data_IF_143811262802
#
_entry.id   IF_143811262802
#
_cell.length_a   1.000
_cell.length_b   1.000
_cell.length_c   1.000
_cell.angle_alpha   90.00
_cell.angle_beta   90.00
_cell.angle_gamma   90.00
#
_symmetry.space_group_name_H-M   'P 1'
#
loop_
_entity.id
_entity.type
_entity.pdbx_description
1 polymer ?
#
# COMPACT_ATOMS: atom_id res chain seq x y z
N UNK A 1 8.69 -8.35 -20.12
CA UNK A 1 8.67 -8.23 -19.06
C UNK A 1 8.39 -6.59 -18.94
N UNK A 2 7.35 -6.27 -18.13
CA UNK A 2 6.88 -5.16 -17.70
C UNK A 2 8.08 -4.90 -16.46
N UNK A 3 8.27 -3.17 -16.60
CA UNK A 3 9.39 -2.72 -15.52
C UNK A 3 8.41 -2.06 -14.57
N UNK A 4 8.94 -2.39 -13.12
CA UNK A 4 8.12 -1.31 -12.20
C UNK A 4 8.59 -0.40 -11.83
N UNK A 5 7.77 0.22 -11.46
CA UNK A 5 8.64 1.48 -10.63
C UNK A 5 8.08 1.79 -9.04
N UNK A 6 9.24 2.11 -8.11
CA UNK A 6 8.40 1.89 -6.60
C UNK A 6 8.50 3.75 -6.51
N UNK A 7 7.60 3.90 -5.70
CA UNK A 7 7.41 5.49 -5.26
C UNK A 7 7.45 5.13 -3.38
N UNK A 8 8.20 5.54 -2.97
CA UNK A 8 8.20 5.96 -1.27
C UNK A 8 7.58 6.94 -0.51
N UNK A 9 7.01 7.02 -0.05
CA UNK A 9 6.03 8.31 0.54
C UNK A 9 6.13 7.90 2.15
N UNK A 10 6.17 9.00 3.10
CA UNK A 10 6.44 8.55 4.62
C UNK A 10 6.00 10.24 5.27
N UNK A 11 4.91 9.39 5.69
CA UNK A 11 4.16 10.81 6.68
C UNK A 11 4.55 11.01 8.05
N UNK A 12 5.39 11.37 8.77
CA UNK A 12 5.44 11.97 10.14
C UNK A 12 4.84 12.28 10.69
N UNK A 13 4.40 12.04 12.02
CA UNK A 13 3.67 12.35 13.06
C UNK A 13 2.32 12.45 12.59
N UNK A 14 1.44 11.53 12.22
CA UNK A 14 0.35 11.22 12.33
C UNK A 14 -0.99 11.61 13.93
N UNK A 15 -1.92 12.66 13.66
CA UNK A 15 -2.62 12.99 14.47
C UNK A 15 -2.58 12.09 15.44
N UNK A 16 -3.72 12.04 16.43
CA UNK A 16 -4.18 11.49 17.28
C UNK A 16 -5.33 11.24 17.85
N UNK A 17 -6.32 11.13 16.52
CA UNK A 17 -7.50 10.62 15.94
C UNK A 17 -7.76 9.32 15.65
N UNK A 18 -8.54 8.92 15.73
CA UNK A 18 -9.25 7.05 14.95
C UNK A 18 -9.25 7.04 14.17
N UNK A 19 -9.51 8.41 12.88
CA UNK A 19 -9.61 8.15 11.96
C UNK A 19 -8.93 9.39 11.20
N UNK A 20 -8.73 9.02 9.97
CA UNK A 20 -7.63 10.18 9.01
C UNK A 20 -7.82 10.36 7.95
N UNK A 21 -7.58 11.11 6.71
CA UNK A 21 -7.34 11.13 5.77
C UNK A 21 -6.02 11.82 5.21
N UNK A 22 -5.38 11.29 4.23
CA UNK A 22 -4.08 11.65 3.78
C UNK A 22 -4.56 11.37 2.37
N UNK A 23 -4.03 12.60 1.79
CA UNK A 23 -3.45 12.87 0.14
C UNK A 23 -1.76 11.86 0.15
N UNK A 24 -1.37 11.10 -0.45
CA UNK A 24 -0.71 10.61 -0.76
C UNK A 24 0.35 11.48 -1.76
N UNK A 25 0.24 11.00 -2.56
CA UNK A 25 0.50 11.95 -4.40
C UNK A 25 -0.08 11.92 -5.83
N UNK A 26 -0.20 12.53 -6.54
CA UNK A 26 -1.29 12.33 -7.85
C UNK A 26 0.02 11.73 -8.50
N UNK A 27 -0.60 10.59 -9.22
CA UNK A 27 0.19 9.85 -10.36
C UNK A 27 0.01 10.57 -11.82
N UNK A 28 0.24 10.01 -13.08
CA UNK A 28 0.18 10.04 -14.30
C UNK A 28 -1.03 9.10 -14.58
N UNK A 29 -1.84 9.56 -15.13
CA UNK A 29 -3.24 8.04 -15.80
C UNK A 29 -2.50 7.38 -16.35
N UNK A 30 -1.07 7.19 -16.94
CA UNK A 30 -0.11 6.50 -17.78
C UNK A 30 0.87 5.98 -16.87
N UNK A 31 0.70 6.12 -15.40
CA UNK A 31 1.52 5.41 -14.41
C UNK A 31 0.45 5.18 -13.19
N UNK A 32 -0.21 4.16 -13.60
CA UNK A 32 -1.68 3.68 -12.60
C UNK A 32 -0.82 2.54 -11.71
N UNK A 33 -0.92 3.23 -10.23
CA UNK A 33 -0.68 2.11 -9.56
C UNK A 33 -1.06 0.87 -9.39
N UNK A 34 -0.32 -0.23 -9.17
CA UNK A 34 -0.94 -1.01 -8.96
C UNK A 34 -1.06 -1.82 -7.51
N UNK A 35 0.31 -1.73 -7.14
CA UNK A 35 -0.14 -2.07 -5.74
C UNK A 35 0.35 -0.41 -5.16
N UNK A 36 -0.38 -0.35 -3.57
CA UNK A 36 0.08 0.21 -2.36
C UNK A 36 -0.10 -0.27 -1.21
N UNK A 37 1.04 -0.25 -0.48
CA UNK A 37 1.50 -0.92 0.79
C UNK A 37 1.84 0.20 1.54
N UNK A 38 0.67 -0.28 2.89
CA UNK A 38 1.23 0.98 3.79
C UNK A 38 1.39 0.51 5.20
N UNK A 39 2.49 0.56 5.65
CA UNK A 39 3.02 0.52 6.98
C UNK A 39 3.00 1.06 8.19
N UNK A 40 3.11 0.99 9.49
CA UNK A 40 3.21 2.40 10.18
C UNK A 40 4.26 2.04 11.67
N UNK A 41 4.59 2.99 12.34
CA UNK A 41 6.01 2.49 12.99
C UNK A 41 5.48 3.76 14.00
N UNK A 42 5.19 3.13 15.20
CA UNK A 42 5.16 4.39 16.56
C UNK A 42 6.42 4.28 17.42
N UNK A 43 6.66 5.63 17.01
CA UNK A 43 8.21 6.19 17.96
C UNK A 43 9.31 5.51 18.09
N UNK A 44 9.58 5.16 16.45
CA UNK A 44 11.20 4.52 16.29
C UNK A 44 12.14 5.25 15.42
N UNK A 45 11.89 6.37 15.29
CA UNK A 45 12.54 7.49 14.78
C UNK A 45 13.46 7.99 15.37
N UNK A 46 14.54 7.56 14.53
CA UNK A 46 15.58 8.35 16.08
C UNK A 46 16.06 7.71 17.12
N UNK A 47 15.03 6.28 17.65
CA UNK A 47 15.53 5.73 18.62
C UNK A 47 16.29 4.25 18.20
N UNK A 48 17.25 4.21 18.49
CA UNK A 48 18.71 3.45 18.65
C UNK A 48 17.99 2.07 19.47
N UNK A 49 17.50 1.90 20.25
CA UNK A 49 16.68 1.03 21.08
C UNK A 49 15.89 -0.04 20.47
N UNK A 50 15.28 0.81 19.74
CA UNK A 50 14.09 0.32 18.98
C UNK A 50 14.05 -0.29 17.59
N UNK A 51 14.28 -1.69 17.24
CA UNK A 51 14.16 -2.55 15.40
C UNK A 51 13.04 -1.36 14.37
N UNK A 52 14.34 -0.51 14.07
CA UNK A 52 13.79 0.06 13.01
C UNK A 52 12.85 -0.78 11.49
N UNK A 53 12.97 -1.83 11.27
CA UNK A 53 12.67 -2.63 10.21
C UNK A 53 10.98 -3.54 10.92
N UNK A 54 11.07 -3.14 12.09
CA UNK A 54 9.28 -3.92 12.30
C UNK A 54 8.70 -2.55 12.22
N UNK A 55 6.79 -2.91 11.97
CA UNK A 55 6.04 -2.31 11.96
C UNK A 55 5.03 -2.36 12.59
N UNK A 56 3.90 -1.51 13.54
CA UNK A 56 2.71 -1.69 14.37
C UNK A 56 2.30 -1.84 14.11
N UNK A 57 0.28 -2.01 14.08
CA UNK A 57 -1.07 -3.04 13.92
C UNK A 57 -1.59 -1.70 14.28
N UNK A 58 -1.17 -0.78 14.75
CA UNK A 58 -1.53 0.23 15.58
C UNK A 58 -3.44 0.23 15.31
N UNK A 59 -3.95 -1.03 16.23
CA UNK A 59 -5.11 -1.36 16.06
C UNK A 59 -6.26 -0.65 14.96
N UNK A 60 -5.34 -1.30 13.90
CA UNK A 60 -6.38 -0.68 12.42
C UNK A 60 -7.53 -1.52 12.45
N UNK A 61 -8.80 -0.85 11.97
CA UNK A 61 -10.18 -1.46 11.72
C UNK A 61 -10.10 -1.58 10.30
N UNK A 62 -9.77 -0.47 9.80
CA UNK A 62 -10.17 -0.59 8.17
C UNK A 62 -8.95 0.35 7.77
N UNK A 63 -8.84 0.60 6.39
CA UNK A 63 -8.30 1.08 5.26
C UNK A 63 -8.70 1.05 4.04
N UNK A 64 -8.59 2.52 3.18
CA UNK A 64 -9.64 2.23 1.70
C UNK A 64 -8.16 3.41 1.15
N UNK A 65 -8.26 3.08 0.36
CA UNK A 65 -7.29 3.71 -1.24
C UNK A 65 -8.47 4.02 -1.32
N UNK A 66 -8.37 5.42 -2.17
CA UNK A 66 -8.98 6.51 -3.27
C UNK A 66 -8.42 6.53 -4.63
N UNK A 67 -8.42 5.71 -6.00
CA UNK A 67 -7.88 6.28 -6.91
C UNK A 67 -8.96 7.29 -7.52
N UNK A 68 -8.79 8.83 -7.28
CA UNK A 68 -9.95 9.40 -8.04
C UNK A 68 -11.22 9.38 -6.55
N UNK A 69 -12.32 8.59 -7.67
CA UNK A 69 -13.39 8.51 -6.83
C UNK A 69 -13.84 6.81 -6.75
N UNK A 70 -12.75 5.68 -7.04
CA UNK A 70 -12.65 4.83 -6.82
C UNK A 70 -11.97 4.23 -5.57
N UNK A 71 -12.51 3.37 -4.96
CA UNK A 71 -12.15 2.36 -3.31
C UNK A 71 -11.31 1.45 -3.66
N UNK A 72 -10.51 1.12 -3.01
CA UNK A 72 -9.87 -0.10 -3.32
C UNK A 72 -9.05 -0.20 -1.66
N UNK A 73 -9.28 -1.75 -1.13
CA UNK A 73 -10.76 -2.57 -1.16
C UNK A 73 -12.33 -1.92 -1.49
N UNK A 74 -13.04 -2.67 -2.11
CA UNK A 74 -14.23 -1.85 -2.39
C UNK A 74 -14.97 -2.41 -0.96
N UNK A 75 -15.23 -3.41 -0.88
CA UNK A 75 -15.48 -4.40 0.92
C UNK A 75 -14.71 -3.47 2.11
N UNK A 76 -15.19 -2.87 3.32
CA UNK A 76 -14.76 -2.46 4.63
C UNK A 76 -14.17 -3.97 5.22
N UNK A 77 -12.67 -3.69 5.52
CA UNK A 77 -11.80 -4.77 6.20
C UNK A 77 -12.62 -4.78 7.76
N UNK A 78 -13.10 -4.53 8.39
CA UNK A 78 -13.81 -4.53 9.50
C UNK A 78 -13.03 -5.60 10.40
N UNK A 79 -11.82 -5.36 10.89
CA UNK A 79 -10.59 -5.78 11.28
C UNK A 79 -11.24 -5.43 12.77
N UNK A 80 -10.57 -6.56 13.60
CA UNK A 80 -10.68 -6.70 14.94
C UNK A 80 -9.56 -7.30 15.51
N UNK A 81 -8.15 -6.43 15.74
CA UNK A 81 -6.86 -7.38 16.04
C UNK A 81 -7.07 -7.50 17.60
N UNK A 82 -7.69 -6.83 18.11
CA UNK A 82 -7.65 -7.58 19.74
C UNK A 82 -8.15 -8.53 20.22
N UNK A 83 -9.43 -9.13 18.92
CA UNK A 83 -10.25 -10.23 19.03
C UNK A 83 -9.60 -11.36 18.20
N UNK A 84 -8.74 -10.92 17.35
CA UNK A 84 -7.62 -11.51 16.63
C UNK A 84 -8.19 -12.14 15.04
N UNK A 85 -9.34 -10.99 14.97
CA UNK A 85 -9.84 -10.77 13.50
C UNK A 85 -9.09 -10.34 12.64
N UNK A 86 -7.57 -10.77 12.03
CA UNK A 86 -6.75 -9.57 10.84
C UNK A 86 -7.14 -10.37 9.63
N UNK A 87 -7.81 -11.68 9.21
CA UNK A 87 -7.75 -12.44 8.37
C UNK A 87 -7.87 -11.63 7.03
N UNK A 88 -8.29 -10.68 6.48
CA UNK A 88 -8.33 -9.77 5.57
C UNK A 88 -7.06 -9.36 5.41
N UNK A 89 -6.61 -8.80 6.43
CA UNK A 89 -4.89 -7.87 6.66
C UNK A 89 -3.89 -8.99 5.78
N UNK A 90 -4.24 -10.17 6.59
CA UNK A 90 -3.24 -11.39 6.22
C UNK A 90 -3.00 -11.95 4.44
N UNK A 91 -4.50 -12.27 4.48
CA UNK A 91 -4.80 -12.35 3.14
C UNK A 91 -4.54 -11.35 2.12
N UNK A 92 -4.55 -10.20 2.54
CA UNK A 92 -4.07 -9.14 1.44
C UNK A 92 -2.38 -9.45 1.17
N UNK A 93 -1.51 -9.98 2.41
CA UNK A 93 -0.31 -9.45 2.60
C UNK A 93 0.05 -11.00 1.80
N UNK A 94 -0.29 -12.14 1.18
CA UNK A 94 0.03 -13.02 1.31
C UNK A 94 -0.03 -13.57 -0.52
N UNK A 95 -1.71 -13.32 -1.31
CA UNK A 95 -1.97 -12.67 -2.24
C UNK A 95 -0.99 -11.64 -3.30
N UNK A 96 -0.53 -10.67 -2.01
CA UNK A 96 0.46 -9.73 -2.99
C UNK A 96 1.66 -10.22 -3.43
N UNK A 97 2.20 -11.34 -3.24
CA UNK A 97 3.16 -11.65 -3.72
C UNK A 97 3.20 -13.22 -4.94
N UNK A 98 1.67 -13.75 -5.09
CA UNK A 98 1.20 -14.64 -5.91
C UNK A 98 0.80 -13.86 -7.08
N UNK A 99 0.23 -12.86 -6.78
CA UNK A 99 -0.24 -11.61 -7.92
C UNK A 99 0.84 -10.50 -8.75
N UNK A 100 1.72 -10.60 -7.83
CA UNK A 100 3.36 -9.82 -8.20
C UNK A 100 4.36 -10.05 -9.12
N UNK A 101 4.28 -11.60 -8.23
CA UNK A 101 5.24 -12.37 -9.19
C UNK A 101 4.86 -13.59 -10.29
N UNK A 102 3.68 -13.32 -10.34
CA UNK A 102 3.31 -14.38 -11.16
C UNK A 102 3.17 -15.94 -11.04
N UNK A 103 3.29 -16.35 -9.37
CA UNK A 103 2.91 -17.62 -9.37
C UNK A 103 1.68 -18.41 -8.70
N UNK A 104 2.13 -19.81 -9.06
CA UNK A 104 0.91 -20.68 -8.92
C UNK A 104 0.70 -20.85 -7.42
N UNK A 105 1.30 -20.50 -6.76
CA UNK A 105 0.87 -20.85 -5.05
C UNK A 105 1.87 -19.60 -4.59
N UNK A 106 1.13 -19.10 -3.16
CA UNK A 106 1.25 -17.98 -2.37
C UNK A 106 2.71 -19.04 -1.47
N UNK A 107 3.81 -18.02 -1.28
CA UNK A 107 4.77 -18.55 -0.46
C UNK A 107 5.24 -17.32 0.86
N UNK A 108 3.84 -16.87 1.81
CA UNK A 108 4.32 -15.98 2.46
C UNK A 108 5.25 -16.12 3.59
N UNK A 109 6.73 -14.84 3.32
CA UNK A 109 7.74 -15.21 4.42
C UNK A 109 7.47 -15.35 5.98
N UNK A 110 6.44 -14.50 6.40
CA UNK A 110 5.80 -14.03 7.62
C UNK A 110 4.88 -15.47 7.85
N UNK A 111 4.69 -16.15 8.69
CA UNK A 111 3.02 -16.45 9.31
C UNK A 111 2.11 -15.63 9.84
N UNK A 112 1.33 -16.18 9.97
CA UNK A 112 -0.07 -15.81 10.38
C UNK A 112 0.29 -14.92 11.72
N UNK A 113 1.08 -15.21 12.69
CA UNK A 113 1.33 -14.34 13.90
C UNK A 113 2.45 -13.87 14.22
N UNK A 114 3.82 -14.04 13.80
CA UNK A 114 5.13 -13.22 13.02
C UNK A 114 4.04 -11.93 12.40
N UNK A 115 3.55 -12.30 11.67
CA UNK A 115 2.80 -11.17 10.50
C UNK A 115 2.30 -9.65 11.36
N UNK A 116 1.63 -10.21 12.34
CA UNK A 116 1.17 -9.35 12.71
C UNK A 116 2.24 -8.47 13.89
N UNK A 117 2.89 -9.17 14.69
CA UNK A 117 3.72 -8.45 15.32
C UNK A 117 5.22 -8.16 15.14
N UNK A 118 5.58 -8.79 13.80
CA UNK A 118 6.75 -7.48 12.79
C UNK A 118 6.48 -6.72 11.81
N UNK A 119 5.35 -7.22 11.32
CA UNK A 119 5.17 -6.36 9.62
C UNK A 119 4.00 -6.40 9.07
N UNK A 120 2.80 -5.80 10.21
CA UNK A 120 1.23 -5.83 9.80
C UNK A 120 1.04 -4.83 8.76
N UNK A 121 1.30 -5.07 6.99
CA UNK A 121 1.74 -4.04 6.21
C UNK A 121 0.23 -4.28 5.48
N UNK A 122 0.06 -3.32 4.96
CA UNK A 122 -1.74 -3.53 4.13
C UNK A 122 -1.65 -3.56 2.72
N UNK A 123 -1.16 -4.36 2.14
CA UNK A 123 -1.36 -4.37 0.72
C UNK A 123 -2.62 -4.10 0.19
N UNK A 124 -2.94 -2.98 -0.90
CA UNK A 124 -3.83 -2.68 -1.47
C UNK A 124 -3.74 -2.97 -2.66
N UNK A 125 -4.53 -4.37 -3.68
CA UNK A 125 -4.36 -4.00 -5.11
C UNK A 125 -5.36 -3.41 -5.72
N UNK A 126 -4.86 -2.47 -6.88
CA UNK A 126 -5.48 -1.63 -7.28
C UNK A 126 -5.61 -2.27 -9.03
N UNK A 127 -5.08 -3.35 -9.10
CA UNK A 127 -5.03 -3.95 -10.57
C UNK A 127 -6.24 -3.80 -11.39
N UNK A 128 -7.21 -3.90 -10.76
CA UNK A 128 -8.54 -4.33 -11.22
C UNK A 128 -9.77 -3.00 -11.41
N UNK A 129 -8.46 -1.50 -11.01
CA UNK A 129 -9.15 -0.19 -11.56
C UNK A 129 -10.11 -0.19 -13.11
N UNK A 130 -10.53 1.14 -13.01
CA UNK A 130 -11.37 1.15 -14.15
C UNK A 130 -10.38 1.76 -15.66
N UNK A 131 -10.74 1.24 -16.76
CA UNK A 131 -10.35 2.47 -17.63
C UNK A 131 -10.29 3.63 -18.10
N UNK A 132 -11.64 3.88 -17.60
CA UNK A 132 -12.18 5.75 -17.41
C UNK A 132 -10.35 5.91 -16.87
N UNK A 133 -9.60 5.44 -15.77
CA UNK A 133 -8.24 6.64 -15.46
C UNK A 133 -7.09 6.04 -16.78
N UNK A 134 -6.96 5.51 -17.13
CA UNK A 134 -6.29 5.84 -18.65
C UNK A 134 -6.58 6.64 -19.70
N UNK A 135 -7.74 7.31 -19.94
CA UNK A 135 -7.84 8.48 -20.22
C UNK A 135 -7.88 9.75 -18.99
N UNK A 136 -7.64 9.81 -18.09
CA UNK A 136 -7.36 10.88 -17.04
C UNK A 136 -6.16 11.25 -16.94
N UNK A 137 -5.40 12.24 -17.31
CA UNK A 137 -4.04 13.18 -17.33
C UNK A 137 -3.76 12.74 -16.38
N UNK A 138 -4.14 12.75 -14.98
CA UNK A 138 -3.99 12.60 -13.47
C UNK A 138 -4.41 11.80 -12.68
N UNK A 139 -4.40 11.30 -11.45
CA UNK A 139 -5.10 10.37 -10.55
C UNK A 139 -4.53 11.00 -9.45
N UNK A 140 -5.51 11.07 -8.49
CA UNK A 140 -5.39 11.46 -7.58
C UNK A 140 -5.30 10.26 -6.21
N UNK A 141 -4.28 9.96 -5.55
CA UNK A 141 -4.25 9.24 -4.13
C UNK A 141 -4.69 9.37 -3.38
N UNK A 142 -5.51 8.97 -2.48
CA UNK A 142 -6.02 9.57 -1.19
C UNK A 142 -6.40 8.05 -0.48
N UNK A 143 -5.76 8.18 0.63
CA UNK A 143 -6.12 6.88 1.74
C UNK A 143 -7.14 7.59 2.65
N UNK A 144 -7.94 6.40 3.30
CA UNK A 144 -8.82 6.60 4.34
C UNK A 144 -8.31 5.67 5.49
N UNK A 145 -8.13 5.89 6.45
CA UNK A 145 -8.06 4.70 7.79
C UNK A 145 -9.09 4.97 8.77
N UNK A 146 -9.28 4.05 9.71
CA UNK A 146 -10.02 3.97 10.79
C UNK A 146 -9.08 2.79 11.89
N UNK A 147 -9.27 2.91 13.17
CA UNK A 147 -8.66 2.73 14.13
C UNK A 147 -9.41 2.34 15.27
N UNK A 148 -9.56 1.49 16.14
CA UNK A 148 -10.07 1.00 17.20
C UNK A 148 -10.10 2.37 18.60
N UNK A 149 -8.60 2.90 18.90
CA UNK A 149 -8.09 3.69 19.95
C UNK A 149 -7.95 5.36 18.68
N UNK A 150 -7.22 6.24 19.41
CA UNK A 150 -6.43 7.37 18.83
C UNK A 150 -5.26 6.37 18.35
N UNK A 151 -4.52 7.02 16.95
CA UNK A 151 -4.07 6.65 16.36
C UNK A 151 -2.03 7.09 17.38
N UNK A 152 -1.17 6.11 17.74
CA UNK A 152 -0.20 6.21 19.09
C UNK A 152 0.49 7.55 18.40
N UNK A 153 1.21 8.13 19.72
CA UNK A 153 1.54 9.34 19.60
C UNK A 153 3.01 9.05 18.93
N UNK A 154 3.46 9.98 17.90
CA UNK A 154 4.76 9.40 17.40
C UNK A 154 4.44 8.46 16.37
N UNK A 155 3.84 8.39 15.76
CA UNK A 155 2.94 6.90 14.21
C UNK A 155 3.52 8.18 12.98
N UNK A 156 4.53 7.61 12.25
CA UNK A 156 4.49 7.60 10.85
C UNK A 156 3.67 6.65 10.38
N UNK A 157 3.57 6.64 9.24
CA UNK A 157 2.87 6.34 7.98
C UNK A 157 3.82 6.27 6.37
N UNK A 158 4.26 4.95 6.40
CA UNK A 158 4.60 4.54 5.16
C UNK A 158 4.08 4.20 4.36
N UNK A 159 3.97 4.78 2.47
CA UNK A 159 3.31 4.40 2.05
C UNK A 159 4.19 4.05 0.85
N UNK A 160 3.76 2.81 0.40
CA UNK A 160 5.02 2.23 -0.79
C UNK A 160 4.14 2.10 -1.88
N UNK A 161 4.16 3.14 -3.08
CA UNK A 161 3.32 2.72 -4.67
C UNK A 161 4.51 1.97 -5.68
N UNK A 162 3.68 0.95 -5.71
CA UNK A 162 4.43 0.15 -6.78
C UNK A 162 3.21 0.42 -8.69
N UNK A 163 4.18 0.91 -9.50
CA UNK A 163 3.68 1.27 -10.62
C UNK A 163 4.14 0.19 -11.36
N UNK A 164 3.15 -0.57 -12.54
CA UNK A 164 3.39 -1.25 -13.83
C UNK A 164 3.88 0.07 -14.68
N UNK A 165 4.92 -0.07 -15.07
CA UNK A 165 5.82 0.85 -16.31
C UNK A 165 6.16 -0.48 -17.67
N UNK A 166 5.40 -0.10 -18.66
CA UNK A 166 6.14 -0.49 -19.92
C UNK A 166 6.68 0.16 -20.46
N UNK A 167 7.81 -0.23 -20.99
CA UNK A 167 9.20 0.60 -21.33
C UNK A 167 9.15 -0.37 -22.67
N UNK A 168 9.65 0.41 -23.82
CA UNK A 168 10.02 -0.32 -25.39
C UNK A 168 11.24 0.06 -25.43
N UNK A 169 12.07 -0.70 -25.56
CA UNK A 169 13.20 -0.52 -26.40
C UNK A 169 13.10 -0.27 -27.81
N UNK A 170 13.15 0.64 -28.84
CA UNK A 170 13.39 0.85 -30.08
C UNK A 170 14.92 0.62 -30.47
N UNK A 171 14.64 -0.79 -31.07
CA UNK A 171 16.23 -1.32 -31.44
C UNK A 171 17.21 -0.82 -32.64
N UNK A 172 16.50 0.01 -33.41
CA UNK A 172 17.48 0.41 -34.14
C UNK A 172 18.01 1.89 -34.28
N UNK A 173 17.55 2.03 -32.97
CA UNK A 173 17.98 4.32 -32.41
C UNK A 173 18.35 4.08 -31.14
N UNK A 174 18.45 2.90 -30.19
CA UNK A 174 18.95 2.34 -29.40
C UNK A 174 18.21 3.67 -27.87
N UNK A 175 16.66 3.92 -28.67
CA UNK A 175 16.19 4.43 -27.67
C UNK A 175 15.32 3.94 -26.76
N UNK A 176 15.11 3.63 -25.14
CA UNK A 176 13.93 3.58 -24.17
C UNK A 176 13.34 4.55 -24.42
N UNK A 177 11.68 4.15 -24.69
CA UNK A 177 10.40 4.87 -24.57
C UNK A 177 9.55 4.32 -23.87
N UNK A 178 9.07 5.02 -23.03
CA UNK A 178 7.93 4.27 -21.92
C UNK A 178 6.75 4.69 -23.02
N UNK A 179 6.00 3.31 -22.86
CA UNK A 179 4.77 3.15 -23.66
C UNK A 179 3.96 3.78 -22.74
N UNK A 180 2.72 4.51 -23.13
CA UNK A 180 1.55 5.15 -22.99
C UNK A 180 0.56 4.24 -23.57
N UNK A 181 -0.54 3.03 -23.02
CA UNK A 181 -1.15 2.60 -23.45
C UNK A 181 -2.43 3.02 -23.24
#
# INVERSE_FOLDING_TARGET
MAFRKYNLNYYPDLPMTKNGTYRIKNCLGVELPRYLIFGFQTARDNDMTKDSSKFDHVKLKSMRVYLNSESFPYENMNLDITQGRYIPLYTMYTEFQESYYDKFLSEPYLDYESFLNDAPLIVVDTSRQSELFKHSSTVDIRVEYSMEDNCPQNTTLFALIIHDCLLQLKPLTNIVQKIVN
#
